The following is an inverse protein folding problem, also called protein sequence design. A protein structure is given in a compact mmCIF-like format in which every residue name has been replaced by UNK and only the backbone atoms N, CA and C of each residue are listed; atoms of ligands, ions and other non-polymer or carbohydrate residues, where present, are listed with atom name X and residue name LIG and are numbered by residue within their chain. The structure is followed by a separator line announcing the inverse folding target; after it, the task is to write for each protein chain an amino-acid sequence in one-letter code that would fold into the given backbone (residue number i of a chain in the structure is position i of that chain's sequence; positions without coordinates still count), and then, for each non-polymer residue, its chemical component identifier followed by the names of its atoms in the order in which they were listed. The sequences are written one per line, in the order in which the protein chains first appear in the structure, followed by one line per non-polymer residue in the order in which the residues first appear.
data_IF_569959044947
#
_entry.id   IF_569959044947
#
_cell.length_a   1.000
_cell.length_b   1.000
_cell.length_c   1.000
_cell.angle_alpha   90.00
_cell.angle_beta   90.00
_cell.angle_gamma   90.00
#
_symmetry.space_group_name_H-M   'P 1'
#
loop_
_entity.id
_entity.type
_entity.pdbx_description
1 polymer ?
#
# COMPACT_ATOMS: atom_id res chain seq x y z
N UNK A 1 -11.10 33.14 -2.54
CA UNK A 1 -12.21 31.92 -2.24
C UNK A 1 -11.98 31.91 -0.66
N UNK A 2 -12.86 31.66 -0.18
CA UNK A 2 -12.46 31.84 1.31
C UNK A 2 -12.12 30.64 1.78
N UNK A 3 -12.14 30.81 3.32
CA UNK A 3 -11.06 29.17 3.59
C UNK A 3 -12.42 28.12 3.64
N UNK A 4 -13.77 28.44 3.68
CA UNK A 4 -15.27 27.86 3.94
C UNK A 4 -15.14 27.41 2.30
N UNK A 5 -15.23 28.13 1.21
CA UNK A 5 -15.41 27.75 0.01
C UNK A 5 -14.32 26.77 -0.59
N UNK A 6 -12.71 27.05 0.35
CA UNK A 6 -11.87 26.33 -0.52
C UNK A 6 -11.90 24.27 0.48
N UNK A 7 -12.72 24.56 1.60
CA UNK A 7 -12.91 23.27 2.32
C UNK A 7 -14.22 22.63 1.93
N UNK A 8 -14.62 23.52 1.41
CA UNK A 8 -15.51 22.37 0.31
C UNK A 8 -15.58 22.25 -0.88
N UNK A 9 -14.79 22.64 -1.76
CA UNK A 9 -14.15 21.90 -2.47
C UNK A 9 -13.23 21.26 -2.73
N UNK A 10 -12.07 21.25 -1.43
CA UNK A 10 -11.78 19.78 -1.03
C UNK A 10 -12.79 18.89 -0.71
N UNK A 11 -13.31 18.92 -0.19
CA UNK A 11 -14.48 17.77 0.57
C UNK A 11 -15.23 17.41 -0.88
N UNK A 12 -15.53 18.14 -1.93
CA UNK A 12 -16.11 17.95 -2.59
C UNK A 12 -15.47 16.70 -3.64
N UNK A 13 -14.28 17.11 -4.06
CA UNK A 13 -12.81 16.34 -4.92
C UNK A 13 -13.08 14.62 -3.83
N UNK A 14 -12.60 14.73 -2.61
CA UNK A 14 -12.57 13.84 -1.48
C UNK A 14 -13.40 13.03 -2.19
N UNK A 15 -15.20 13.34 -1.81
CA UNK A 15 -16.11 12.69 -1.87
C UNK A 15 -16.80 12.23 -3.16
N UNK A 16 -16.79 12.76 -4.51
CA UNK A 16 -16.70 12.60 -5.31
C UNK A 16 -15.80 11.09 -6.11
N UNK A 17 -14.91 10.91 -5.35
CA UNK A 17 -13.72 10.17 -6.03
C UNK A 17 -13.92 9.08 -6.00
N UNK A 18 -13.28 7.53 -7.06
CA UNK A 18 -13.79 6.58 -7.32
C UNK A 18 -12.67 6.18 -6.63
N UNK A 19 -13.00 4.18 -6.30
CA UNK A 19 -11.32 3.23 -5.61
C UNK A 19 -11.83 2.23 -6.42
N UNK A 20 -11.16 1.75 -7.46
CA UNK A 20 -11.15 0.91 -8.39
C UNK A 20 -9.44 0.24 -8.48
N UNK A 21 -9.50 -1.27 -7.64
CA UNK A 21 -8.34 -2.39 -7.71
C UNK A 21 -8.53 -2.82 -9.20
N UNK A 22 -7.52 -1.45 -9.58
CA UNK A 22 -7.53 -2.11 -11.42
C UNK A 22 -6.33 -3.35 -12.23
N UNK A 23 -4.89 -3.28 -10.98
CA UNK A 23 -4.15 -4.16 -11.62
C UNK A 23 -3.53 -4.39 -10.07
N UNK A 24 -2.15 -5.19 -10.76
CA UNK A 24 -0.94 -5.09 -9.55
C UNK A 24 0.24 -5.37 -10.76
N UNK A 25 1.24 -4.86 -10.61
CA UNK A 25 2.34 -4.57 -11.22
C UNK A 25 3.40 -4.47 -10.30
N UNK A 26 4.68 -4.46 -10.55
CA UNK A 26 6.11 -4.49 -9.76
C UNK A 26 6.81 -2.62 -9.79
N UNK A 27 6.43 -2.70 -8.54
CA UNK A 27 6.28 -0.95 -7.82
C UNK A 27 7.24 -0.13 -9.05
N UNK A 28 8.51 -0.86 -9.16
CA UNK A 28 9.24 0.20 -10.37
C UNK A 28 8.52 0.73 -11.58
N UNK A 29 7.98 0.39 -12.20
CA UNK A 29 6.80 -0.08 -13.21
C UNK A 29 6.02 1.26 -13.27
N UNK A 30 5.27 1.59 -11.95
CA UNK A 30 4.35 2.42 -11.69
C UNK A 30 4.34 3.80 -10.87
N UNK A 31 5.65 3.21 -9.58
CA UNK A 31 5.54 4.29 -8.98
C UNK A 31 6.51 4.88 -9.64
N UNK A 32 6.13 6.52 -9.65
CA UNK A 32 6.91 7.29 -10.24
C UNK A 32 8.45 7.94 -9.43
N UNK A 33 9.02 7.63 -10.48
CA UNK A 33 10.43 8.19 -10.10
C UNK A 33 11.47 7.07 -8.99
N UNK A 34 10.81 6.25 -8.99
CA UNK A 34 12.06 4.79 -8.15
C UNK A 34 13.19 4.77 -8.88
N UNK A 35 13.93 4.39 -8.53
CA UNK A 35 15.59 4.00 -8.69
C UNK A 35 15.62 2.54 -8.44
N UNK A 36 16.91 2.12 -9.21
CA UNK A 36 16.69 0.67 -8.97
C UNK A 36 17.22 0.64 -7.12
N UNK A 37 17.31 1.42 -6.29
CA UNK A 37 17.69 1.19 -4.61
C UNK A 37 16.96 1.83 -3.98
N UNK A 38 16.01 2.27 -4.69
CA UNK A 38 15.11 3.08 -3.70
C UNK A 38 14.20 2.02 -2.80
N UNK A 39 13.83 2.63 -1.74
CA UNK A 39 13.29 2.04 -0.26
C UNK A 39 12.47 3.08 0.09
N UNK A 40 10.97 2.54 0.02
CA UNK A 40 9.71 3.67 0.80
C UNK A 40 9.36 3.26 1.46
N UNK A 41 9.21 3.93 2.38
CA UNK A 41 8.75 3.34 3.80
C UNK A 41 7.67 4.32 4.26
N UNK A 42 6.48 3.99 5.57
CA UNK A 42 5.34 4.93 5.88
C UNK A 42 6.03 5.91 6.51
N UNK A 43 5.11 6.86 6.80
CA UNK A 43 5.31 8.32 7.47
C UNK A 43 5.57 9.20 7.14
N UNK A 44 6.04 10.74 7.69
CA UNK A 44 6.70 11.47 6.70
C UNK A 44 8.69 10.97 6.76
N UNK A 45 9.34 11.68 6.31
CA UNK A 45 10.43 11.57 5.80
C UNK A 45 11.44 11.54 6.81
N UNK A 46 12.64 10.19 7.02
CA UNK A 46 13.24 9.51 8.27
C UNK A 46 14.68 8.88 7.84
N UNK A 47 15.30 9.82 8.54
CA UNK A 47 17.27 9.50 8.00
C UNK A 47 17.20 7.85 8.64
N UNK A 48 18.13 7.20 8.05
CA UNK A 48 18.35 5.94 8.89
C UNK A 48 18.44 5.57 9.96
N UNK A 49 19.27 6.75 10.48
CA UNK A 49 19.75 6.42 11.83
C UNK A 49 18.94 6.93 13.33
N UNK A 50 17.55 7.40 12.06
CA UNK A 50 16.50 7.76 12.94
C UNK A 50 15.39 6.60 12.83
N UNK A 51 15.24 5.46 11.99
CA UNK A 51 14.43 4.67 11.77
C UNK A 51 14.34 3.60 12.76
N UNK A 52 13.12 3.64 13.33
CA UNK A 52 12.79 2.04 14.72
C UNK A 52 13.29 0.66 13.87
N UNK A 53 13.52 0.03 15.39
CA UNK A 53 14.33 -1.21 15.11
C UNK A 53 13.30 -1.72 13.90
N UNK A 54 11.77 -2.49 13.91
CA UNK A 54 10.94 -2.89 12.85
C UNK A 54 11.06 -2.22 11.80
N UNK A 55 11.56 -1.27 11.59
CA UNK A 55 11.40 -0.49 9.95
C UNK A 55 12.59 -1.08 9.77
N UNK A 56 13.87 -0.83 10.06
CA UNK A 56 15.48 -1.59 9.81
C UNK A 56 15.15 -2.81 9.46
N UNK A 57 14.29 -3.91 10.27
CA UNK A 57 14.61 -5.34 10.26
C UNK A 57 13.06 -5.54 8.72
N UNK A 58 12.66 -4.34 8.57
CA UNK A 58 11.24 -4.40 6.91
C UNK A 58 12.73 -4.08 5.82
N UNK A 59 13.55 -3.12 5.88
CA UNK A 59 14.29 -2.77 5.17
C UNK A 59 15.46 -3.86 4.88
N UNK A 60 15.94 -4.63 6.14
CA UNK A 60 17.13 -5.93 5.92
C UNK A 60 15.81 -6.91 4.95
N UNK A 61 15.26 -7.38 5.42
CA UNK A 61 14.60 -8.47 4.69
C UNK A 61 14.41 -7.63 3.43
N UNK A 62 14.04 -6.47 2.87
CA UNK A 62 13.71 -6.24 1.27
C UNK A 62 14.64 -6.31 0.95
N UNK A 63 15.84 -6.01 1.50
CA UNK A 63 16.90 -5.47 0.31
C UNK A 63 17.80 -7.03 0.25
N UNK A 64 17.47 -7.91 1.71
CA UNK A 64 18.01 -9.16 0.65
C UNK A 64 17.02 -10.21 -0.04
N UNK A 65 15.72 -9.54 -0.29
CA UNK A 65 14.73 -10.12 -0.89
C UNK A 65 15.15 -9.73 -2.30
N UNK A 66 15.84 -8.28 -2.52
CA UNK A 66 15.89 -7.64 -3.82
C UNK A 66 17.52 -8.27 -4.60
N UNK A 67 18.21 -9.26 -3.39
CA UNK A 67 19.77 -9.35 -3.43
C UNK A 67 20.47 -8.50 -3.65
N UNK A 68 20.25 -7.19 -2.63
CA UNK A 68 21.26 -5.85 -3.36
C UNK A 68 22.31 -6.84 -1.71
N UNK A 69 21.96 -7.55 -0.23
CA UNK A 69 22.05 -7.85 0.44
C UNK A 69 21.92 -9.17 0.86
N UNK A 70 23.02 -9.77 1.79
CA UNK A 70 22.90 -11.20 1.96
C UNK A 70 22.80 -10.86 3.53
N UNK A 71 23.36 -9.96 4.62
CA UNK A 71 23.31 -9.94 5.88
C UNK A 71 23.11 -8.78 6.56
N UNK A 72 22.48 -8.77 7.45
CA UNK A 72 22.21 -7.26 8.39
C UNK A 72 23.30 -6.38 8.14
N UNK A 73 24.52 -6.60 8.12
CA UNK A 73 25.37 -5.84 8.42
C UNK A 73 25.80 -5.07 6.77
N UNK A 74 25.80 -5.91 6.04
CA UNK A 74 26.10 -5.67 4.47
C UNK A 74 24.63 -4.31 3.94
N UNK A 75 23.39 -4.53 4.60
CA UNK A 75 22.36 -3.85 4.67
C UNK A 75 22.60 -2.30 5.38
N UNK A 76 23.04 -2.61 6.34
CA UNK A 76 24.09 -0.73 7.63
C UNK A 76 24.80 -0.17 6.81
N UNK A 77 25.87 -1.23 5.58
CA UNK A 77 26.57 0.01 5.15
C UNK A 77 25.94 0.08 4.02
N UNK A 78 25.24 -0.52 3.30
CA UNK A 78 24.45 0.27 2.28
C UNK A 78 23.71 1.27 2.27
N UNK A 79 22.70 1.41 3.66
CA UNK A 79 22.18 2.02 4.35
C UNK A 79 22.63 3.30 4.40
N UNK A 80 24.09 3.43 5.13
CA UNK A 80 25.16 4.44 5.83
C UNK A 80 26.20 5.29 4.49
N UNK A 81 26.31 4.29 3.48
CA UNK A 81 27.19 4.96 2.35
C UNK A 81 26.19 5.77 1.59
N UNK A 82 24.89 6.01 1.61
CA UNK A 82 23.85 6.36 0.73
C UNK A 82 23.86 5.57 -0.61
N UNK A 83 23.61 4.43 -1.10
CA UNK A 83 23.76 3.82 -1.92
C UNK A 83 21.99 3.37 -1.94
N UNK A 84 21.56 3.28 -0.73
CA UNK A 84 20.13 2.97 -0.74
C UNK A 84 19.33 4.63 -0.72
N UNK A 85 18.53 4.52 -1.25
CA UNK A 85 17.50 5.82 -1.50
C UNK A 85 16.31 5.76 -0.62
N UNK A 86 16.08 6.07 0.35
CA UNK A 86 14.94 6.55 1.65
C UNK A 86 13.72 7.60 1.15
N UNK A 87 12.79 7.21 0.84
CA UNK A 87 11.36 7.84 0.40
C UNK A 87 10.34 7.92 1.52
N UNK A 88 9.50 8.98 1.55
CA UNK A 88 8.10 8.43 2.28
C UNK A 88 7.40 8.01 0.90
N UNK A 89 6.67 6.92 1.59
CA UNK A 89 5.49 6.55 0.47
C UNK A 89 4.75 7.58 -0.11
N UNK A 90 4.27 8.45 0.76
CA UNK A 90 3.17 9.53 0.63
C UNK A 90 3.58 10.17 -0.47
N UNK A 91 5.01 10.49 -0.77
CA UNK A 91 5.63 11.37 -1.64
C UNK A 91 5.48 10.43 -3.16
N UNK A 92 4.86 9.65 -3.31
CA UNK A 92 5.25 8.63 -4.49
C UNK A 92 3.48 8.28 -4.67
N UNK A 93 2.56 8.84 -4.56
CA UNK A 93 1.29 8.22 -4.40
C UNK A 93 1.02 6.84 -4.01
N UNK A 94 2.30 6.66 -3.14
CA UNK A 94 1.96 4.90 -2.41
C UNK A 94 1.33 5.16 -1.18
N UNK A 95 1.11 4.09 -0.25
CA UNK A 95 0.68 4.27 0.84
C UNK A 95 1.40 2.74 1.73
N UNK A 96 1.54 2.57 2.77
CA UNK A 96 1.78 1.12 3.53
C UNK A 96 1.77 0.78 4.92
N UNK A 97 1.18 -0.21 5.07
CA UNK A 97 1.18 -0.60 6.74
C UNK A 97 2.15 -0.92 7.35
N UNK A 98 2.39 -0.11 8.56
CA UNK A 98 3.16 -0.18 9.65
C UNK A 98 4.43 0.09 9.29
N UNK A 99 5.76 -0.67 8.81
CA UNK A 99 6.86 0.08 8.19
C UNK A 99 6.72 0.44 6.61
N UNK A 100 5.68 -0.03 6.03
CA UNK A 100 5.31 0.23 4.84
C UNK A 100 6.94 0.28 3.85
N UNK A 101 7.21 -0.57 3.93
CA UNK A 101 8.39 -0.82 3.57
C UNK A 101 7.75 -1.63 1.79
N UNK A 102 8.49 -0.53 0.08
CA UNK A 102 8.38 -0.96 -0.93
C UNK A 102 9.43 -0.68 -1.48
N UNK A 103 9.93 -1.75 -2.17
CA UNK A 103 10.89 -2.15 -3.22
C UNK A 103 10.86 -2.56 -4.39
N UNK A 104 11.46 -2.09 -5.70
CA UNK A 104 11.26 -1.88 -7.17
C UNK A 104 10.93 -2.90 -7.49
N UNK A 105 10.99 -4.23 -7.21
CA UNK A 105 10.82 -5.84 -7.57
C UNK A 105 9.90 -6.24 -6.96
N UNK A 106 9.05 -5.27 -6.27
CA UNK A 106 7.19 -5.60 -5.01
C UNK A 106 6.63 -5.57 -5.82
N UNK A 107 5.64 -6.47 -6.39
CA UNK A 107 4.44 -6.40 -6.67
C UNK A 107 3.48 -5.62 -5.93
N UNK A 108 2.73 -3.99 -6.25
CA UNK A 108 1.86 -3.40 -5.87
C UNK A 108 0.60 -3.40 -6.65
N UNK A 109 -0.48 -3.30 -5.68
CA UNK A 109 -1.79 -3.13 -5.63
C UNK A 109 -1.65 -1.55 -6.38
N UNK A 110 -2.57 -1.22 -7.56
CA UNK A 110 -2.61 -0.55 -8.23
C UNK A 110 -4.39 -0.03 -8.32
N UNK A 111 -4.52 0.88 -7.45
CA UNK A 111 -5.95 1.86 -7.18
C UNK A 111 -5.92 2.91 -8.22
N UNK A 112 -6.99 2.94 -8.87
CA UNK A 112 -7.10 4.26 -9.56
C UNK A 112 -8.39 4.70 -9.58
N UNK A 113 -8.60 5.95 -8.90
CA UNK A 113 -9.21 7.62 -8.69
C UNK A 113 -9.63 7.68 -10.52
N UNK A 114 -10.93 7.03 -11.05
CA UNK A 114 -10.91 7.07 -12.39
C UNK A 114 -11.62 8.55 -12.35
N UNK A 115 -12.05 9.02 -11.60
CA UNK A 115 -12.54 10.77 -11.89
C UNK A 115 -11.46 11.83 -11.77
N UNK A 116 -10.65 11.67 -11.11
CA UNK A 116 -9.47 12.64 -11.04
C UNK A 116 -8.04 12.06 -11.88
N UNK A 117 -8.27 10.66 -12.57
CA UNK A 117 -7.08 10.11 -13.06
C UNK A 117 -5.76 9.75 -11.86
N UNK A 118 -5.94 9.80 -10.70
CA UNK A 118 -4.85 9.03 -9.88
C UNK A 118 -4.74 7.94 -9.98
N UNK A 119 -3.67 7.51 -9.89
CA UNK A 119 -2.97 5.52 -9.20
C UNK A 119 -2.50 5.72 -8.14
N UNK A 120 -2.84 4.92 -7.07
CA UNK A 120 -2.29 4.88 -6.02
C UNK A 120 -1.61 3.45 -5.91
N UNK A 121 -0.56 3.45 -5.08
CA UNK A 121 0.11 2.19 -4.70
C UNK A 121 -0.19 1.73 -3.05
N UNK A 122 0.20 0.41 -3.43
CA UNK A 122 0.51 -0.31 -1.69
C UNK A 122 0.69 -1.56 -2.19
N UNK A 123 2.00 -2.11 -1.51
CA UNK A 123 2.52 -3.72 -1.38
C UNK A 123 0.69 -4.72 -1.02
N UNK A 124 1.29 -5.66 -1.50
CA UNK A 124 -0.36 -6.94 -0.99
C UNK A 124 0.09 -7.20 0.30
N UNK A 125 -0.78 -7.69 1.18
CA UNK A 125 -1.18 -7.72 2.57
C UNK A 125 -0.58 -9.28 2.76
N UNK A 126 0.43 -9.34 3.86
CA UNK A 126 1.05 -11.09 3.96
C UNK A 126 0.82 -11.82 4.93
N UNK A 127 -0.35 -11.20 5.70
CA UNK A 127 -1.20 -11.84 6.74
C UNK A 127 -0.96 -11.29 8.10
N UNK A 128 -1.04 -11.73 9.55
CA UNK A 128 -0.90 -11.59 11.13
C UNK A 128 0.07 -12.57 11.33
N UNK A 129 0.56 -12.01 12.16
CA UNK A 129 1.89 -12.87 12.39
C UNK A 129 3.02 -12.23 12.76
N UNK A 130 3.84 -13.70 12.07
CA UNK A 130 5.20 -13.17 11.82
C UNK A 130 5.64 -12.41 9.90
N UNK A 131 5.71 -11.10 10.00
CA UNK A 131 5.64 -10.65 8.72
C UNK A 131 6.70 -9.36 8.58
N UNK A 132 6.98 -9.24 7.12
CA UNK A 132 8.16 -8.46 6.59
C UNK A 132 7.45 -6.71 7.39
N UNK A 133 6.36 -6.36 7.10
CA UNK A 133 6.18 -5.18 7.81
C UNK A 133 6.14 -4.83 9.21
N UNK A 134 6.11 -6.13 9.87
CA UNK A 134 6.47 -6.05 11.50
C UNK A 134 8.07 -6.16 11.68
N UNK A 135 9.04 -6.48 10.70
CA UNK A 135 10.36 -6.07 10.73
C UNK A 135 11.13 -7.59 11.17
N UNK A 136 10.37 -9.18 10.75
CA UNK A 136 10.70 -10.00 10.58
C UNK A 136 11.22 -10.13 9.08
N UNK A 137 12.09 -11.27 8.89
CA UNK A 137 12.94 -11.45 7.73
C UNK A 137 13.68 -12.92 7.49
N UNK A 138 13.28 -13.48 8.50
CA UNK A 138 13.91 -15.19 8.11
C UNK A 138 13.51 -15.57 6.74
N UNK A 139 13.91 -17.13 6.73
CA UNK A 139 13.42 -17.77 5.60
C UNK A 139 12.19 -17.77 4.96
N UNK A 140 11.12 -18.38 5.85
CA UNK A 140 9.51 -18.13 6.20
C UNK A 140 9.01 -17.02 5.74
N UNK A 141 9.72 -16.22 6.19
CA UNK A 141 9.35 -14.82 5.62
C UNK A 141 9.53 -14.57 4.07
N UNK A 142 10.60 -14.39 3.91
CA UNK A 142 11.44 -14.32 2.40
C UNK A 142 10.65 -15.64 1.67
N UNK A 143 10.23 -16.56 1.83
CA UNK A 143 9.58 -17.17 1.01
C UNK A 143 8.68 -16.86 0.36
N UNK A 144 7.59 -17.05 1.77
CA UNK A 144 6.48 -16.43 1.47
C UNK A 144 6.40 -14.86 0.59
N UNK A 145 6.87 -13.93 0.68
CA UNK A 145 7.31 -12.62 0.04
C UNK A 145 7.38 -13.10 -1.19
N UNK A 146 8.17 -14.35 -2.20
CA UNK A 146 8.09 -14.61 -3.24
C UNK A 146 7.12 -14.98 -3.59
N UNK A 147 6.67 -16.52 -3.36
CA UNK A 147 5.56 -16.67 -3.57
C UNK A 147 4.20 -15.68 -3.46
N UNK A 148 4.43 -14.53 -2.44
CA UNK A 148 3.05 -13.70 -2.77
C UNK A 148 3.70 -12.67 -4.12
N UNK A 149 4.83 -12.31 -4.56
CA UNK A 149 5.07 -11.43 -5.80
C UNK A 149 5.36 -12.52 -6.84
N UNK A 150 5.47 -13.74 -6.90
CA UNK A 150 5.72 -14.36 -8.32
C UNK A 150 4.46 -15.66 -8.48
N UNK A 151 3.89 -15.50 -7.67
CA UNK A 151 3.09 -16.14 -8.00
C UNK A 151 1.64 -16.04 -7.81
N UNK A 152 1.29 -15.36 -6.42
CA UNK A 152 0.05 -14.57 -5.89
C UNK A 152 -0.82 -13.75 -6.71
N UNK A 153 0.30 -12.31 -7.14
CA UNK A 153 0.53 -11.50 -7.50
C UNK A 153 -0.21 -11.60 -8.90
N UNK A 154 0.85 -12.13 -10.13
CA UNK A 154 0.11 -12.64 -11.57
C UNK A 154 -1.31 -13.57 -11.27
N UNK A 155 -1.81 -13.92 -10.39
CA UNK A 155 -3.03 -14.76 -10.61
C UNK A 155 -4.30 -13.95 -9.95
N UNK A 156 -3.97 -13.11 -9.06
CA UNK A 156 -4.65 -12.09 -8.86
C UNK A 156 -4.76 -10.84 -10.21
N UNK A 157 -3.53 -10.56 -10.56
CA UNK A 157 -3.31 -9.35 -11.69
C UNK A 157 -4.62 -9.72 -13.02
N UNK A 158 -4.39 -11.21 -13.24
CA UNK A 158 -5.14 -11.45 -14.63
C UNK A 158 -6.34 -11.49 -14.05
N UNK A 159 -7.27 -12.09 -12.72
CA UNK A 159 -8.37 -12.34 -12.27
C UNK A 159 -9.18 -10.73 -11.93
N UNK A 160 -8.44 -9.56 -11.70
CA UNK A 160 -8.39 -8.34 -11.41
C UNK A 160 -8.37 -7.55 -13.42
N UNK A 161 -7.85 -7.62 -14.50
CA UNK A 161 -7.97 -7.49 -15.58
C UNK A 161 -9.34 -8.07 -15.84
N UNK A 162 -9.97 -9.74 -15.46
CA UNK A 162 -11.37 -10.41 -16.37
C UNK A 162 -12.18 -9.76 -15.66
N UNK A 163 -12.10 -9.33 -14.41
CA UNK A 163 -13.59 -8.47 -13.45
C UNK A 163 -13.51 -7.10 -14.00
N UNK A 164 -12.55 -6.48 -14.89
CA UNK A 164 -12.71 -5.15 -15.48
C UNK A 164 -12.12 -4.35 -13.85
N UNK A 165 -11.49 -4.64 -13.10
CA UNK A 165 -11.48 -4.28 -11.99
C UNK A 165 -12.51 -4.08 -10.76
N UNK A 166 -11.66 -4.23 -9.35
CA UNK A 166 -13.14 -4.16 -8.08
C UNK A 166 -12.89 -2.82 -7.54
N UNK A 167 -14.59 -2.50 -7.86
CA UNK A 167 -14.76 -1.27 -6.99
C UNK A 167 -14.97 -1.35 -5.51
N UNK A 168 -13.54 -0.68 -4.82
CA UNK A 168 -13.28 -0.96 -3.51
C UNK A 168 -13.77 0.24 -2.65
N UNK A 169 -14.46 1.09 -3.34
CA UNK A 169 -15.59 2.26 -2.91
C UNK A 169 -16.61 1.51 -2.38
N UNK A 170 -17.48 0.77 -3.31
CA UNK A 170 -18.93 0.34 -3.06
C UNK A 170 -18.87 -0.84 -1.82
N UNK A 171 -17.85 -1.34 -1.85
CA UNK A 171 -17.39 -2.74 -1.14
C UNK A 171 -16.68 -1.93 0.38
N UNK A 172 -16.33 -1.15 0.63
CA UNK A 172 -16.17 -0.30 1.57
C UNK A 172 -17.25 -0.12 2.21
N UNK A 173 -18.03 1.05 1.57
CA UNK A 173 -19.53 1.46 1.98
C UNK A 173 -20.22 0.31 2.43
N UNK A 174 -20.39 -1.00 1.97
CA UNK A 174 -20.86 -1.94 2.15
C UNK A 174 -20.30 -2.56 3.47
N UNK A 175 -19.26 -2.80 3.21
CA UNK A 175 -18.66 -3.83 4.94
C UNK A 175 -18.68 -2.92 6.00
N UNK A 176 -18.52 -1.06 5.88
CA UNK A 176 -18.93 -0.43 7.34
C UNK A 176 -20.76 -1.10 7.79
N UNK A 177 -21.16 -1.47 6.93
CA UNK A 177 -23.05 -1.55 7.33
C UNK A 177 -22.86 -3.07 7.88
N UNK A 178 -21.63 -3.64 7.47
CA UNK A 178 -21.74 -4.87 8.40
C UNK A 178 -20.97 -5.00 9.11
N UNK A 179 -20.55 -4.12 10.20
CA UNK A 179 -19.47 -3.57 11.23
C UNK A 179 -18.36 -3.77 11.34
N UNK A 180 -17.49 -3.61 9.77
CA UNK A 180 -16.28 -3.35 10.06
C UNK A 180 -16.00 -1.87 9.68
N UNK A 181 -14.44 -1.78 9.85
CA UNK A 181 -14.23 -0.19 9.81
C UNK A 181 -12.87 -0.31 9.29
N UNK A 182 -12.66 -1.29 8.40
CA UNK A 182 -11.84 -1.44 7.04
C UNK A 182 -10.18 -0.74 7.78
N UNK A 183 -10.09 -0.55 9.13
CA UNK A 183 -8.60 -0.42 9.34
C UNK A 183 -8.03 -1.77 10.67
N UNK A 184 -8.39 -1.83 11.62
CA UNK A 184 -8.61 -3.08 12.81
C UNK A 184 -9.51 -4.44 12.32
N UNK A 185 -10.68 -4.30 11.57
CA UNK A 185 -11.53 -5.29 11.51
C UNK A 185 -12.17 -4.92 10.15
N UNK A 186 -11.71 -5.97 9.16
CA UNK A 186 -11.70 -6.22 7.89
C UNK A 186 -12.71 -7.44 7.36
N UNK A 187 -13.53 -8.18 8.50
CA UNK A 187 -13.55 -9.62 8.34
C UNK A 187 -15.08 -9.40 7.14
N UNK A 188 -15.75 -8.64 7.04
CA UNK A 188 -17.10 -8.49 5.95
C UNK A 188 -16.48 -8.29 5.03
N UNK A 189 -15.56 -7.19 4.70
CA UNK A 189 -14.77 -6.89 3.60
C UNK A 189 -13.72 -7.74 2.90
N UNK A 190 -13.11 -8.70 3.50
CA UNK A 190 -12.62 -9.59 3.26
C UNK A 190 -13.16 -10.92 2.52
N UNK A 191 -14.71 -11.02 3.44
CA UNK A 191 -15.81 -11.81 2.52
C UNK A 191 -16.12 -11.72 1.50
N UNK A 192 -16.34 -10.36 1.26
CA UNK A 192 -16.94 -9.31 -0.32
C UNK A 192 -15.81 -9.59 -1.33
N UNK A 193 -14.75 -9.11 -0.56
CA UNK A 193 -13.78 -9.67 -1.72
C UNK A 193 -13.26 -10.93 -2.62
N UNK A 194 -13.16 -11.72 -1.83
CA UNK A 194 -13.16 -13.10 -1.90
C UNK A 194 -14.52 -13.60 -2.92
N UNK A 195 -15.60 -12.94 -1.95
CA UNK A 195 -17.10 -12.95 -3.33
C UNK A 195 -16.84 -12.42 -4.80
N UNK A 196 -16.10 -11.71 -4.59
CA UNK A 196 -16.05 -10.47 -5.50
C UNK A 196 -14.80 -11.35 -6.73
N UNK A 197 -14.18 -12.05 -6.40
CA UNK A 197 -12.88 -12.13 -7.41
C UNK A 197 -12.63 -14.29 -7.66
N UNK A 198 -13.75 -15.02 -6.80
CA UNK A 198 -13.56 -15.80 -7.01
C UNK A 198 -13.66 -16.82 -8.41
N UNK A 199 -15.21 -16.33 -8.86
CA UNK A 199 -15.25 -16.92 -10.35
C UNK A 199 -13.93 -16.18 -11.07
N UNK A 200 -13.47 -15.19 -11.03
CA UNK A 200 -12.27 -14.98 -11.98
C UNK A 200 -11.19 -15.46 -12.10
N UNK A 201 -10.50 -15.73 -10.19
CA UNK A 201 -9.86 -16.63 -10.07
C UNK A 201 -10.09 -18.25 -10.98
N UNK A 202 -10.86 -18.46 -10.35
CA UNK A 202 -11.08 -19.69 -10.89
C UNK A 202 -11.18 -19.76 -12.55
N UNK A 203 -11.75 -18.71 -13.26
CA UNK A 203 -11.31 -18.67 -15.18
C UNK A 203 -10.03 -18.78 -15.16
N UNK A 204 -9.08 -18.04 -14.92
CA UNK A 204 -7.74 -17.76 -15.09
C UNK A 204 -6.94 -18.56 -14.44
N UNK A 205 -7.00 -19.27 -12.96
CA UNK A 205 -5.59 -19.95 -12.31
C UNK A 205 -6.22 -21.34 -12.39
N UNK A 206 -5.04 -22.37 -12.57
CA UNK A 206 -5.10 -23.62 -12.07
C UNK A 206 -5.83 -24.14 -10.73
N UNK A 207 -6.63 -25.15 -10.33
CA UNK A 207 -6.90 -25.46 -9.32
C UNK A 207 -6.02 -25.51 -8.15
N UNK A 208 -4.66 -26.06 -7.98
CA UNK A 208 -3.93 -26.07 -6.82
C UNK A 208 -3.82 -24.21 -6.83
N UNK A 209 -3.07 -23.65 -7.70
CA UNK A 209 -2.45 -21.96 -7.26
C UNK A 209 -4.42 -20.89 -6.65
N UNK A 210 -5.58 -21.73 -7.60
CA UNK A 210 -6.39 -20.99 -6.79
C UNK A 210 -7.11 -21.42 -5.29
N UNK A 211 -7.15 -22.68 -5.14
CA UNK A 211 -7.18 -23.13 -3.82
C UNK A 211 -6.20 -22.46 -2.70
N UNK A 212 -5.23 -22.36 -2.97
CA UNK A 212 -3.91 -21.81 -2.10
C UNK A 212 -4.43 -20.20 -2.14
N UNK A 213 -4.58 -19.26 -2.72
CA UNK A 213 -5.00 -17.91 -3.12
C UNK A 213 -6.05 -18.16 -2.22
N UNK A 214 -7.25 -18.43 -2.38
CA UNK A 214 -8.29 -18.53 -1.41
C UNK A 214 -7.94 -18.77 -0.40
N UNK A 215 -7.27 -20.13 0.43
CA UNK A 215 -6.95 -20.29 1.77
C UNK A 215 -6.12 -19.35 2.36
N UNK A 216 -4.84 -18.35 1.69
CA UNK A 216 -4.44 -17.66 2.06
C UNK A 216 -5.62 -15.98 2.10
N UNK A 217 -6.17 -15.73 1.37
CA UNK A 217 -6.70 -14.39 1.36
C UNK A 217 -7.68 -14.53 2.67
N UNK A 218 -8.39 -16.32 3.10
CA UNK A 218 -9.32 -16.37 4.16
C UNK A 218 -8.67 -16.00 5.28
N UNK A 219 -7.26 -16.74 5.36
CA UNK A 219 -6.55 -17.04 7.00
C UNK A 219 -6.44 -15.15 7.12
N UNK A 220 -5.63 -14.60 5.95
CA UNK A 220 -5.34 -13.61 6.21
C UNK A 220 -5.90 -12.47 6.86
N UNK A 221 -7.23 -12.44 6.78
CA UNK A 221 -8.70 -11.99 7.26
C UNK A 221 -7.98 -10.12 6.85
N UNK A 222 -7.51 -9.76 6.98
CA UNK A 222 -6.89 -7.85 6.38
C UNK A 222 -6.90 -8.39 5.36
N UNK A 223 -7.06 -9.57 3.74
CA UNK A 223 -6.27 -8.98 3.20
C UNK A 223 -6.43 -7.85 1.64
N UNK A 224 -7.85 -7.10 1.88
CA UNK A 224 -8.25 -6.30 1.27
C UNK A 224 -7.75 -4.79 1.93
N UNK A 225 -7.05 -4.35 2.76
CA UNK A 225 -6.68 -3.78 3.92
C UNK A 225 -5.56 -2.78 3.14
N UNK A 226 -4.74 -3.84 2.46
CA UNK A 226 -3.70 -2.50 1.47
C UNK A 226 -4.56 -1.98 0.46
N UNK A 227 -5.27 -2.58 -0.19
CA UNK A 227 -5.46 -1.80 -1.43
C UNK A 227 -6.93 -0.86 -1.10
N UNK A 228 -7.49 -1.01 0.29
CA UNK A 228 -8.15 -0.23 0.60
C UNK A 228 -7.66 1.12 1.36
N UNK A 229 -6.59 1.56 1.71
CA UNK A 229 -5.46 2.33 1.72
C UNK A 229 -5.02 2.85 0.76
N UNK A 230 -4.82 2.22 -0.53
CA UNK A 230 -4.27 2.83 -1.45
C UNK A 230 -5.49 3.59 -2.11
N UNK A 231 -6.31 3.12 -2.17
CA UNK A 231 -8.12 3.54 -2.43
C UNK A 231 -8.09 4.92 -1.56
N UNK A 232 -8.15 4.98 -0.16
CA UNK A 232 -8.13 6.11 0.87
C UNK A 232 -7.32 7.21 0.72
N UNK A 233 -5.67 6.81 0.22
CA UNK A 233 -5.03 7.31 -0.50
C UNK A 233 -5.23 8.64 -1.88
N UNK A 234 -5.59 7.97 -3.04
CA UNK A 234 -6.28 8.29 -4.07
C UNK A 234 -7.37 9.25 -4.40
N UNK A 235 -8.15 8.97 -2.90
CA UNK A 235 -9.38 9.74 -2.69
C UNK A 235 -8.60 11.21 -2.06
N UNK A 236 -7.85 10.86 -0.76
CA UNK A 236 -7.53 12.45 -0.33
C UNK A 236 -6.25 12.97 -1.30
N UNK A 237 -5.46 12.26 -2.13
CA UNK A 237 -4.70 13.30 -2.91
C UNK A 237 -5.57 14.09 -3.98
N UNK A 238 -6.51 13.82 -4.23
CA UNK A 238 -7.71 14.43 -5.31
C UNK A 238 -8.17 15.76 -4.51
N UNK A 239 -8.42 15.41 -3.00
CA UNK A 239 -8.16 16.69 -2.04
C UNK A 239 -6.91 17.61 -1.91
N UNK A 240 -5.65 17.05 -2.33
CA UNK A 240 -4.53 17.59 -2.12
C UNK A 240 -4.50 19.13 -3.17
N UNK A 241 -3.50 20.09 -2.49
CA UNK A 241 -3.30 21.23 -3.34
C UNK A 241 -4.36 22.53 -3.63
N UNK A 242 -5.21 21.98 -2.65
CA UNK A 242 -6.55 23.27 -2.72
C UNK A 242 -5.89 24.44 -1.99
N UNK A 243 -5.42 25.12 -3.10
CA UNK A 243 -5.26 27.03 -2.62
C UNK A 243 -6.48 27.22 -0.73
N UNK A 244 -5.72 27.59 -0.37
CA UNK A 244 -6.63 27.55 1.35
C UNK A 244 -7.47 26.94 2.08
N UNK A 245 -7.74 25.53 1.76
CA UNK A 245 -7.95 24.60 2.41
C UNK A 245 -7.16 24.05 2.93
N UNK A 246 -7.99 24.08 4.61
CA UNK A 246 -7.40 23.56 5.97
C UNK A 246 -7.63 21.72 6.18
N UNK A 247 -7.49 21.46 5.42
CA UNK A 247 -8.46 19.94 5.24
C UNK A 247 -6.84 19.20 4.88
N UNK A 248 -7.02 18.36 6.28
CA UNK A 248 -5.84 16.85 6.35
C UNK A 248 -5.75 15.91 5.63
N UNK A 249 -5.36 16.20 4.63
CA UNK A 249 -5.13 15.06 3.35
C UNK A 249 -4.09 13.98 3.34
N UNK A 250 -3.13 14.10 4.54
CA UNK A 250 -1.98 12.73 5.03
C UNK A 250 -1.83 12.79 6.48
N UNK A 251 -1.96 11.95 7.30
CA UNK A 251 -1.91 11.59 8.88
C UNK A 251 -1.19 10.22 8.59
N UNK A 252 0.12 10.05 9.08
CA UNK A 252 0.93 8.78 8.96
C UNK A 252 2.20 8.88 9.98
N UNK A 253 2.62 7.41 10.18
CA UNK A 253 3.97 7.74 11.18
C UNK A 253 4.74 6.28 10.75
N UNK A 254 6.18 6.68 11.30
CA UNK A 254 7.27 5.90 11.03
C UNK A 254 7.54 5.59 11.86
N UNK A 255 7.16 5.13 13.30
CA UNK A 255 7.66 4.70 14.64
C UNK A 255 8.73 5.76 15.18
N UNK A 256 9.10 6.94 14.51
CA UNK A 256 9.66 7.46 15.42
C UNK A 256 9.19 9.26 15.35
N UNK A 257 8.18 9.93 14.28
CA UNK A 257 7.96 10.57 14.03
C UNK A 257 6.35 10.52 13.36
N UNK A 258 5.43 11.44 14.26
CA UNK A 258 3.97 11.19 13.04
C UNK A 258 4.01 12.35 12.76
N UNK A 259 3.41 12.46 11.38
CA UNK A 259 3.14 14.16 10.14
C UNK A 259 1.85 13.72 9.77
N UNK A 260 1.74 14.73 10.04
CA UNK A 260 0.24 15.80 8.83
C UNK A 260 0.66 16.43 7.11
N UNK A 261 0.12 16.28 6.43
CA UNK A 261 0.02 17.14 5.74
C UNK A 261 -1.75 17.84 5.78
N UNK A 262 -1.57 19.14 5.24
CA UNK A 262 -2.82 19.72 4.69
C UNK A 262 -2.90 20.42 3.65
N UNK A 263 -4.06 20.44 2.90
CA UNK A 263 -4.20 20.66 1.23
C UNK A 263 -3.73 22.24 0.62
N UNK A 264 -3.93 23.07 1.98
CA UNK A 264 -3.60 24.12 0.97
C UNK A 264 -2.35 24.42 1.40
N UNK A 265 -0.79 23.77 2.22
CA UNK A 265 -0.03 23.89 2.70
C UNK A 265 0.74 22.91 1.56
N UNK A 266 0.67 21.90 0.20
CA UNK A 266 1.09 21.41 -0.27
C UNK A 266 1.86 20.20 -0.01
N UNK A 267 3.24 19.79 -0.35
CA UNK A 267 4.11 18.32 0.29
C UNK A 267 4.26 18.80 1.36
N UNK A 268 4.19 19.96 2.25
CA UNK A 268 4.60 20.21 3.49
C UNK A 268 4.25 19.22 4.54
N UNK A 269 5.43 18.33 5.15
CA UNK A 269 5.11 17.84 6.21
C UNK A 269 5.00 18.67 7.54
N UNK A 270 4.22 18.45 8.78
CA UNK A 270 4.37 19.17 9.92
C UNK A 270 4.36 17.91 10.94
N UNK A 271 5.46 17.17 11.19
CA UNK A 271 5.71 16.45 12.34
C UNK A 271 5.92 16.86 13.64
#
# INVERSE_FOLDING_TARGET
MSINEANKNCLQRIQESTALWSDIRPAKEVIPGMSERTVLHAGPPVAWENMCGPMRGSITGACIYEGWARTPEEVAELATSGELEFDSSHHRHAIGPMSGIITPSMEVNVVTNTVHGIETYSTLYMGIGKVLRHGAFDDEVLAKLRWMNDDLAPLLKASLLRAGGIDLKSLVAQAVQMGDELHNRNKASNALLLTSLVQHLIAVGDKAAVIEAIDFIDKAGHFILNAVMAGSKGMLDAGSNVKDSTIVTALARNGYETGIRVSGLGDTWFT
#
